data_IF_709856400801
#
_entry.id   IF_709856400801
#
_cell.length_a   1.000
_cell.length_b   1.000
_cell.length_c   1.000
_cell.angle_alpha   90.00
_cell.angle_beta   90.00
_cell.angle_gamma   90.00
#
_symmetry.space_group_name_H-M   'P 1'
#
loop_
_entity.id
_entity.type
_entity.pdbx_description
1 polymer ?
#
# COMPACT_ATOMS: atom_id res chain seq x y z
N UNK A 1 1.97 31.14 17.81
CA UNK A 1 1.14 30.50 16.76
C UNK A 1 1.62 29.41 15.88
N UNK A 2 1.49 28.17 16.23
CA UNK A 2 1.96 26.83 15.79
C UNK A 2 1.63 27.37 13.72
N UNK A 3 2.53 27.34 12.93
CA UNK A 3 2.47 27.31 11.71
C UNK A 3 1.73 25.99 11.10
N UNK A 4 0.10 25.84 11.31
CA UNK A 4 -0.34 24.68 10.35
C UNK A 4 -0.13 24.50 8.89
N UNK A 5 1.01 23.69 8.58
CA UNK A 5 0.75 23.54 6.91
C UNK A 5 -0.27 23.92 5.90
N UNK A 6 0.19 24.75 5.17
CA UNK A 6 -1.10 25.33 3.92
C UNK A 6 -1.32 23.98 3.24
N UNK A 7 -1.41 22.97 3.34
CA UNK A 7 -1.33 21.92 2.65
C UNK A 7 -2.42 20.74 3.22
N UNK A 8 -3.51 20.69 2.94
CA UNK A 8 -4.07 19.20 3.13
C UNK A 8 -4.32 18.01 2.47
N UNK A 9 -4.07 16.76 2.54
CA UNK A 9 -4.21 16.14 2.07
C UNK A 9 -5.19 14.74 2.41
N UNK A 10 -5.89 14.07 1.84
CA UNK A 10 -6.10 12.54 2.18
C UNK A 10 -5.43 11.52 1.52
N UNK A 11 -5.20 10.67 2.80
CA UNK A 11 -4.32 9.33 1.87
C UNK A 11 -5.11 8.48 2.33
N UNK A 12 -5.47 7.95 0.96
CA UNK A 12 -5.97 6.06 0.93
C UNK A 12 -5.01 5.18 0.77
N UNK A 13 -5.56 4.42 1.85
CA UNK A 13 -4.37 2.86 2.25
C UNK A 13 -5.19 2.05 1.34
N UNK A 14 -4.68 0.84 0.47
CA UNK A 14 -5.13 -0.26 0.66
C UNK A 14 -4.11 -1.36 1.44
N UNK A 15 -5.02 -2.01 2.26
CA UNK A 15 -4.67 -3.41 3.47
C UNK A 15 -5.32 -4.37 3.26
N UNK A 16 -4.34 -5.49 3.42
CA UNK A 16 -4.84 -6.93 3.68
C UNK A 16 -4.76 -7.00 5.14
N UNK A 17 -5.97 -7.60 5.15
CA UNK A 17 -6.68 -8.14 6.99
C UNK A 17 -6.62 -9.33 6.52
N UNK A 18 -5.92 -10.31 7.44
CA UNK A 18 -6.30 -11.91 7.31
C UNK A 18 -6.57 -12.31 9.03
N UNK A 19 -7.38 -11.65 9.85
CA UNK A 19 -7.50 -11.46 11.16
C UNK A 19 -9.12 -11.43 10.95
N UNK A 20 -9.55 -12.61 11.47
CA UNK A 20 -11.07 -13.21 11.07
C UNK A 20 -11.41 -13.57 12.45
N UNK A 21 -11.36 -12.61 13.08
CA UNK A 21 -12.39 -13.04 14.62
C UNK A 21 -13.80 -13.43 14.16
N UNK A 22 -14.40 -14.22 14.41
CA UNK A 22 -15.80 -15.00 14.32
C UNK A 22 -15.80 -15.96 12.84
N UNK A 23 -14.85 -15.61 12.20
CA UNK A 23 -14.84 -16.37 10.85
C UNK A 23 -15.85 -15.56 10.28
N UNK A 24 -16.18 -14.43 10.00
CA UNK A 24 -16.82 -13.13 9.22
C UNK A 24 -17.13 -13.67 8.02
N UNK A 25 -15.55 -13.99 7.63
CA UNK A 25 -15.35 -14.45 6.12
C UNK A 25 -15.15 -15.48 5.51
N UNK A 26 -14.80 -16.17 4.45
CA UNK A 26 -14.35 -17.65 4.35
C UNK A 26 -13.11 -17.70 3.46
N UNK A 27 -12.55 -16.54 2.53
CA UNK A 27 -10.97 -16.40 2.30
C UNK A 27 -9.93 -16.29 2.86
N UNK A 28 -8.90 -16.24 2.48
CA UNK A 28 -7.69 -16.57 3.17
C UNK A 28 -7.10 -15.19 3.82
N UNK A 29 -7.55 -13.96 3.04
CA UNK A 29 -7.82 -12.57 3.27
C UNK A 29 -8.80 -12.20 3.13
N UNK A 30 -8.90 -10.42 3.41
CA UNK A 30 -9.67 -9.32 2.98
C UNK A 30 -9.12 -8.42 2.12
N UNK A 31 -8.92 -7.87 1.25
CA UNK A 31 -8.54 -5.93 1.11
C UNK A 31 -9.87 -5.05 1.78
N UNK A 32 -9.13 -4.59 2.85
CA UNK A 32 -9.52 -2.79 2.54
C UNK A 32 -9.09 -1.86 2.07
N UNK A 33 -10.04 -0.77 2.31
CA UNK A 33 -9.56 0.19 1.89
C UNK A 33 -10.04 1.48 3.03
N UNK A 34 -9.09 1.93 3.12
CA UNK A 34 -9.07 3.39 4.40
C UNK A 34 -8.87 4.49 3.89
N UNK A 35 -10.00 5.41 3.84
CA UNK A 35 -9.75 6.72 3.58
C UNK A 35 -9.26 7.86 5.10
N UNK A 36 -8.41 8.36 4.96
CA UNK A 36 -7.19 9.05 6.02
C UNK A 36 -7.19 10.14 5.77
N UNK A 37 -8.47 11.56 6.11
CA UNK A 37 -8.07 12.72 6.11
C UNK A 37 -6.75 13.03 7.35
N UNK A 38 -6.13 13.82 6.96
CA UNK A 38 -5.30 14.53 8.02
C UNK A 38 -6.12 15.15 8.90
N UNK A 39 -6.62 15.63 8.89
CA UNK A 39 -7.66 16.45 10.29
C UNK A 39 -9.12 16.17 9.84
N UNK A 40 -9.36 15.90 11.32
CA UNK A 40 -11.31 15.43 11.48
C UNK A 40 -11.84 16.84 11.20
N UNK A 41 -12.71 16.60 10.26
CA UNK A 41 -13.85 17.49 10.15
C UNK A 41 -14.60 17.58 11.68
N UNK A 42 -14.70 18.51 12.01
CA UNK A 42 -15.63 19.20 13.81
C UNK A 42 -15.83 20.16 13.34
N UNK A 43 -17.57 20.29 13.26
CA UNK A 43 -18.39 21.32 13.56
C UNK A 43 -17.98 22.74 14.74
N UNK A 44 -17.41 22.26 15.52
CA UNK A 44 -16.81 23.03 17.10
C UNK A 44 -15.56 23.59 16.02
N UNK A 45 -15.73 25.10 16.81
CA UNK A 45 -14.58 26.15 16.20
C UNK A 45 -13.60 25.87 17.60
N UNK A 46 -12.89 24.86 17.58
CA UNK A 46 -12.00 24.99 18.58
C UNK A 46 -10.37 25.06 17.71
N UNK A 47 -9.99 25.90 17.90
CA UNK A 47 -8.60 26.24 17.81
C UNK A 47 -7.25 24.97 17.10
N UNK A 48 -7.95 23.92 17.49
CA UNK A 48 -6.74 22.96 17.48
C UNK A 48 -7.79 22.03 16.76
N UNK A 49 -7.39 21.68 15.62
CA UNK A 49 -8.35 20.55 14.57
C UNK A 49 -7.70 19.49 14.50
N UNK A 50 -8.50 18.30 15.43
CA UNK A 50 -7.64 16.90 15.71
C UNK A 50 -7.00 16.45 14.76
N UNK A 51 -5.92 15.94 14.71
CA UNK A 51 -5.67 14.71 13.35
C UNK A 51 -6.23 13.51 13.67
N UNK A 52 -6.71 12.80 12.47
CA UNK A 52 -7.45 11.87 12.51
C UNK A 52 -6.58 10.73 13.53
N UNK A 53 -7.20 10.12 13.96
CA UNK A 53 -6.47 8.69 14.80
C UNK A 53 -5.86 7.80 13.75
N UNK A 54 -4.78 7.83 14.24
CA UNK A 54 -3.85 6.73 13.16
C UNK A 54 -3.12 7.63 11.75
N UNK A 55 -3.20 8.08 11.94
CA UNK A 55 -2.55 9.51 10.85
C UNK A 55 -1.50 9.68 11.14
N UNK A 56 -0.62 9.26 10.46
CA UNK A 56 0.75 9.63 10.07
C UNK A 56 1.19 10.36 8.51
N UNK A 57 2.10 11.52 8.87
CA UNK A 57 2.33 11.88 8.00
C UNK A 57 3.52 11.74 7.39
N UNK A 58 3.26 10.99 5.76
CA UNK A 58 3.88 10.25 4.91
C UNK A 58 4.91 10.93 4.25
N UNK A 59 5.33 12.18 4.30
CA UNK A 59 5.90 13.67 4.31
C UNK A 59 7.13 13.89 5.46
N UNK A 60 6.86 12.80 6.62
CA UNK A 60 7.58 12.82 7.55
C UNK A 60 8.85 12.08 7.03
N UNK A 61 10.29 12.74 7.31
CA UNK A 61 11.50 12.72 6.88
C UNK A 61 11.74 10.91 7.35
N UNK A 62 11.80 10.45 8.52
CA UNK A 62 11.84 8.88 8.75
C UNK A 62 10.25 7.83 8.03
N UNK A 63 9.18 8.51 7.43
CA UNK A 63 8.22 7.65 7.16
C UNK A 63 8.48 7.34 5.32
N UNK A 64 8.39 8.61 4.83
CA UNK A 64 8.19 8.95 3.79
C UNK A 64 6.86 7.80 3.10
N UNK A 65 6.59 8.21 1.98
CA UNK A 65 5.15 7.37 0.82
C UNK A 65 5.69 5.86 0.85
N UNK A 66 7.13 5.49 0.42
CA UNK A 66 7.26 4.16 0.00
C UNK A 66 7.28 3.13 1.18
N UNK A 67 7.60 3.31 1.94
CA UNK A 67 7.29 2.17 3.77
C UNK A 67 6.43 2.82 4.57
N UNK A 68 5.65 3.88 4.31
CA UNK A 68 4.52 4.12 5.04
C UNK A 68 3.27 3.13 5.63
N UNK A 69 3.34 3.17 6.81
CA UNK A 69 2.99 3.82 7.97
C UNK A 69 4.17 3.43 8.84
N UNK A 70 5.14 2.59 8.25
CA UNK A 70 6.61 2.19 8.87
C UNK A 70 7.55 2.90 8.75
N UNK A 71 8.21 3.55 10.05
CA UNK A 71 9.32 4.17 9.95
C UNK A 71 10.60 3.29 10.42
N UNK A 72 12.20 3.66 10.31
CA UNK A 72 13.34 2.88 10.48
C UNK A 72 13.59 4.05 11.61
N UNK A 73 13.79 3.66 12.39
CA UNK A 73 14.73 4.41 13.91
C UNK A 73 16.35 4.36 13.46
N UNK A 74 16.89 5.06 14.09
CA UNK A 74 18.86 5.11 14.01
C UNK A 74 19.01 4.38 14.50
N UNK A 75 18.51 3.03 15.54
CA UNK A 75 19.38 2.03 15.69
C UNK A 75 18.70 0.60 14.61
N UNK A 76 17.77 1.10 13.41
CA UNK A 76 17.49 0.02 12.29
C UNK A 76 16.51 -0.40 12.63
N UNK A 77 15.80 -0.41 14.09
CA UNK A 77 14.54 -1.07 14.25
C UNK A 77 12.90 -0.35 13.32
N UNK A 78 12.27 -1.13 12.81
CA UNK A 78 11.10 -0.85 11.50
C UNK A 78 10.24 -0.85 12.71
N UNK A 79 9.27 0.08 12.83
CA UNK A 79 8.20 0.64 13.79
C UNK A 79 7.00 1.11 13.10
N UNK A 80 5.83 0.64 13.46
CA UNK A 80 4.44 1.61 13.13
C UNK A 80 4.56 3.09 13.63
N UNK A 81 4.43 4.22 13.04
CA UNK A 81 4.22 5.17 12.92
C UNK A 81 2.97 5.44 12.95
N UNK A 82 1.94 4.22 12.88
CA UNK A 82 1.03 4.74 13.76
C UNK A 82 0.41 4.09 15.10
N UNK A 83 0.04 5.00 16.06
CA UNK A 83 -0.55 4.65 17.23
C UNK A 83 -1.41 3.37 17.24
N UNK A 84 -2.54 3.47 16.26
CA UNK A 84 -3.37 2.49 16.51
C UNK A 84 -4.28 2.10 14.91
N UNK A 85 -4.57 1.00 13.97
CA UNK A 85 -5.29 1.09 12.81
C UNK A 85 -6.36 2.27 12.86
N UNK A 86 -6.34 2.99 11.93
CA UNK A 86 -7.38 3.87 11.80
C UNK A 86 -8.54 3.73 11.61
N UNK A 87 -9.53 3.93 12.62
CA UNK A 87 -11.11 3.62 12.50
C UNK A 87 -12.09 4.85 12.00
N UNK A 88 -12.07 5.22 11.00
CA UNK A 88 -12.47 6.19 10.33
C UNK A 88 -13.91 5.68 9.63
N UNK A 89 -15.09 6.16 9.42
CA UNK A 89 -16.28 6.38 9.00
C UNK A 89 -16.03 5.55 7.24
N UNK A 90 -14.83 5.75 6.57
CA UNK A 90 -15.14 5.13 5.58
C UNK A 90 -14.10 4.12 4.98
N UNK A 91 -13.98 3.35 6.57
CA UNK A 91 -13.64 1.86 6.47
C UNK A 91 -14.32 0.37 5.47
N UNK A 92 -13.91 0.74 3.96
CA UNK A 92 -14.99 -0.31 3.26
C UNK A 92 -14.26 -2.00 3.25
N UNK A 93 -14.85 -2.62 3.63
CA UNK A 93 -14.33 -3.94 2.71
C UNK A 93 -14.67 -3.71 1.18
N UNK A 94 -13.45 -4.00 0.44
CA UNK A 94 -13.86 -4.28 -1.03
C UNK A 94 -13.88 -6.22 -1.50
N UNK A 95 -12.67 -6.58 -1.23
CA UNK A 95 -13.30 -8.31 -1.24
C UNK A 95 -12.77 -9.25 -0.03
N UNK A 96 -13.12 -10.21 0.15
CA UNK A 96 -12.91 -11.46 1.11
C UNK A 96 -12.43 -12.49 0.45
N UNK A 97 -11.84 -12.42 -0.61
CA UNK A 97 -10.99 -13.55 -1.11
C UNK A 97 -10.07 -13.65 -1.55
N UNK A 98 -8.82 -12.58 -0.67
CA UNK A 98 -7.61 -12.48 -1.39
C UNK A 98 -6.85 -13.26 -1.06
N UNK A 99 -5.63 -14.14 -1.80
CA UNK A 99 -4.64 -14.44 -0.97
C UNK A 99 -3.78 -14.02 -0.27
N UNK A 100 -3.25 -15.09 1.01
CA UNK A 100 -2.48 -14.44 1.73
C UNK A 100 -0.88 -15.14 1.33
N UNK A 101 -0.76 -15.31 0.03
CA UNK A 101 0.54 -16.17 -0.21
C UNK A 101 1.60 -15.78 0.08
N UNK A 102 2.78 -15.77 0.97
CA UNK A 102 3.76 -15.54 1.35
C UNK A 102 4.80 -15.58 -0.27
N UNK A 103 5.21 -13.97 -0.02
CA UNK A 103 6.06 -14.22 -1.47
C UNK A 103 7.52 -14.13 -0.87
N UNK A 104 8.67 -14.99 -1.12
CA UNK A 104 9.75 -15.03 -0.45
C UNK A 104 10.54 -14.81 -1.02
N UNK A 105 11.99 -14.36 -0.81
CA UNK A 105 12.65 -13.00 -0.84
C UNK A 105 13.25 -13.49 -2.15
N UNK A 106 13.12 -14.47 -3.21
CA UNK A 106 13.53 -14.63 -4.47
C UNK A 106 12.58 -13.93 -5.65
N UNK A 107 11.43 -13.53 -5.18
CA UNK A 107 10.09 -13.17 -6.11
C UNK A 107 10.30 -11.49 -6.04
N UNK A 108 11.51 -10.46 -6.13
CA UNK A 108 12.06 -10.11 -7.09
C UNK A 108 11.71 -9.89 -8.01
N UNK A 109 11.78 -11.64 -8.71
CA UNK A 109 11.63 -11.49 -10.33
C UNK A 109 10.12 -11.19 -10.62
N UNK A 110 9.24 -10.74 -10.02
CA UNK A 110 7.59 -10.42 -10.00
C UNK A 110 7.69 -9.18 -11.09
N UNK A 111 8.21 -7.57 -10.70
CA UNK A 111 8.14 -6.54 -11.55
C UNK A 111 9.22 -7.34 -12.34
N UNK A 112 8.76 -6.67 -14.28
CA UNK A 112 9.58 -6.65 -15.17
C UNK A 112 11.10 -6.30 -15.18
N UNK A 113 11.48 -7.08 -15.54
CA UNK A 113 13.10 -6.81 -15.60
C UNK A 113 13.61 -6.00 -16.80
N UNK A 114 13.78 -5.13 -17.16
CA UNK A 114 14.20 -4.62 -18.39
C UNK A 114 15.45 -4.86 -18.34
N UNK A 115 14.99 -6.37 -19.54
CA UNK A 115 15.70 -7.46 -20.18
C UNK A 115 17.38 -6.60 -21.38
N UNK A 116 17.37 -5.36 -21.00
CA UNK A 116 18.18 -4.86 -21.54
C UNK A 116 19.88 -4.84 -20.57
N UNK A 117 20.49 -5.33 -20.98
CA UNK A 117 21.67 -5.54 -20.13
C UNK A 117 22.38 -4.87 -19.53
N UNK A 118 22.42 -3.97 -19.10
CA UNK A 118 22.72 -2.56 -18.92
C UNK A 118 21.71 -1.91 -17.53
N UNK A 119 23.08 -1.13 -16.58
CA UNK A 119 22.96 -0.95 -15.65
C UNK A 119 21.93 0.74 -15.74
N UNK A 120 21.02 0.42 -16.41
CA UNK A 120 20.10 1.31 -16.99
C UNK A 120 18.81 1.46 -16.23
N UNK A 121 19.03 3.21 -15.32
CA UNK A 121 17.68 3.21 -14.72
C UNK A 121 16.64 4.36 -15.95
N UNK A 122 15.31 3.92 -15.92
CA UNK A 122 14.80 3.23 -14.53
C UNK A 122 13.97 2.43 -14.04
N UNK A 123 14.77 1.33 -13.34
CA UNK A 123 14.44 0.31 -13.04
C UNK A 123 12.80 -0.10 -12.30
N UNK A 124 11.70 -0.94 -12.46
CA UNK A 124 10.86 -0.88 -11.58
C UNK A 124 11.04 -1.07 -9.99
N UNK A 125 10.39 -0.36 -9.40
CA UNK A 125 10.70 -1.25 -8.16
C UNK A 125 9.58 -1.60 -7.29
N UNK A 126 9.68 -2.74 -6.25
CA UNK A 126 8.62 -3.34 -5.74
C UNK A 126 8.27 -2.37 -4.84
N UNK A 127 6.71 -1.81 -4.57
CA UNK A 127 5.93 -1.24 -3.55
C UNK A 127 5.28 -2.22 -2.41
N UNK A 128 5.45 -2.53 -1.62
CA UNK A 128 6.31 -1.97 -0.63
C UNK A 128 7.24 -2.56 -0.95
N UNK A 129 8.74 -2.10 -0.54
CA UNK A 129 10.14 -2.14 -0.34
C UNK A 129 10.59 -3.39 -0.20
N UNK A 130 11.81 -3.88 -0.33
CA UNK A 130 12.03 -5.71 0.20
C UNK A 130 12.50 -5.59 0.93
N UNK A 131 12.95 -4.27 2.02
CA UNK A 131 13.60 -4.36 3.19
C UNK A 131 12.31 -4.81 4.68
N UNK A 132 11.28 -4.12 3.96
CA UNK A 132 9.91 -4.65 4.42
C UNK A 132 9.36 -6.06 4.20
N UNK A 133 10.37 -7.17 3.10
CA UNK A 133 9.74 -8.30 2.88
C UNK A 133 10.39 -9.41 3.78
N UNK A 134 11.35 -9.14 4.50
CA UNK A 134 12.14 -10.36 5.80
C UNK A 134 10.82 -10.22 6.71
N UNK A 135 10.49 -9.65 7.20
CA UNK A 135 9.01 -9.87 8.06
C UNK A 135 8.53 -11.10 7.31
N UNK A 136 8.14 -11.63 8.38
CA UNK A 136 6.67 -12.71 8.55
C UNK A 136 5.27 -12.46 7.38
N UNK A 137 5.48 -11.30 7.49
CA UNK A 137 4.47 -10.45 6.89
C UNK A 137 4.95 -10.65 5.67
N UNK A 138 5.86 -10.85 4.57
CA UNK A 138 5.90 -11.07 3.36
C UNK A 138 4.39 -11.63 2.41
N UNK A 139 3.27 -11.80 2.84
CA UNK A 139 2.11 -11.94 2.71
C UNK A 139 1.42 -10.88 1.46
N UNK A 140 2.05 -11.46 0.31
CA UNK A 140 1.22 -10.01 -0.44
C UNK A 140 0.18 -10.63 -1.57
N UNK A 141 -1.49 -10.39 -1.23
CA UNK A 141 -2.31 -10.52 -2.14
C UNK A 141 -2.44 -9.26 -2.70
N UNK A 142 -1.85 -8.27 -2.61
CA UNK A 142 -1.84 -7.22 -3.73
C UNK A 142 -0.10 -6.46 -3.25
N UNK A 143 0.05 -6.00 -4.06
CA UNK A 143 1.36 -5.44 -4.42
C UNK A 143 1.55 -4.86 -5.96
N UNK A 144 2.69 -3.15 -5.81
CA UNK A 144 2.24 -2.87 -7.28
C UNK A 144 3.94 -2.60 -7.76
N UNK A 145 4.19 -2.66 -8.59
CA UNK A 145 5.92 -2.20 -9.15
C UNK A 145 5.85 -0.70 -10.03
N UNK A 146 6.68 -0.08 -9.91
CA UNK A 146 7.05 1.51 -10.14
C UNK A 146 8.08 1.64 -10.51
N UNK A 147 7.79 2.01 -11.84
CA UNK A 147 9.00 2.72 -12.76
C UNK A 147 9.03 4.50 -13.05
N UNK A 148 10.25 5.19 -12.36
CA UNK A 148 9.79 6.47 -13.24
C UNK A 148 10.13 7.24 -11.73
N UNK A 149 10.36 7.38 -10.53
CA UNK A 149 9.71 7.85 -9.09
C UNK A 149 11.19 9.02 -9.51
N UNK A 150 10.59 9.90 -8.52
CA UNK A 150 10.95 11.34 -8.49
C UNK A 150 12.48 11.57 -8.82
N UNK A 151 12.35 12.85 -9.51
CA UNK A 151 13.80 13.31 -10.35
C UNK A 151 14.49 12.95 -11.67
N UNK A 152 13.54 11.92 -12.50
CA UNK A 152 14.05 11.29 -13.58
C UNK A 152 13.34 11.91 -15.05
N UNK A 153 12.03 12.93 -14.64
CA UNK A 153 11.67 13.53 -15.83
C UNK A 153 11.07 12.40 -16.86
N UNK A 154 10.81 10.94 -16.25
CA UNK A 154 10.04 10.25 -17.19
C UNK A 154 8.68 9.81 -17.04
N UNK A 155 7.80 9.97 -17.46
CA UNK A 155 6.50 8.91 -17.62
C UNK A 155 6.30 8.02 -16.51
N UNK A 156 5.73 8.23 -15.05
CA UNK A 156 5.79 7.32 -14.16
C UNK A 156 4.84 6.17 -14.65
N UNK A 157 5.10 4.80 -14.25
CA UNK A 157 4.43 3.80 -14.85
C UNK A 157 4.57 2.79 -13.30
N UNK A 158 3.40 2.37 -13.31
CA UNK A 158 2.69 1.56 -12.03
C UNK A 158 2.31 0.62 -13.08
N UNK A 159 2.76 -0.61 -12.04
CA UNK A 159 2.09 -2.39 -12.35
C UNK A 159 1.26 -2.30 -11.05
N UNK A 160 0.11 -2.68 -11.12
CA UNK A 160 -0.50 -2.98 -10.02
C UNK A 160 -1.19 -4.58 -9.87
N UNK A 161 -0.75 -5.17 -9.23
CA UNK A 161 -0.95 -6.61 -9.18
C UNK A 161 -1.90 -7.38 -8.17
N UNK A 162 -3.07 -7.76 -8.33
CA UNK A 162 -3.97 -8.27 -6.90
C UNK A 162 -3.94 -10.25 -7.17
N UNK A 163 -4.00 -10.62 -6.05
CA UNK A 163 -3.85 -12.19 -6.20
C UNK A 163 -4.91 -12.63 -4.99
N UNK A 164 -6.04 -13.12 -5.79
CA UNK A 164 -7.07 -13.60 -4.83
C UNK A 164 -6.82 -14.96 -5.25
N UNK A 165 -7.68 -16.10 -3.94
CA UNK A 165 -7.95 -17.21 -3.94
C UNK A 165 -9.24 -17.46 -4.01
N UNK A 166 -10.15 -18.10 -4.69
CA UNK A 166 -11.66 -18.47 -4.78
C UNK A 166 -11.57 -19.68 -3.79
N UNK A 167 -10.75 -19.87 -2.88
CA UNK A 167 -10.80 -21.15 -2.25
C UNK A 167 -11.91 -20.76 -0.67
N UNK A 168 -13.28 -21.24 -0.43
CA UNK A 168 -14.10 -21.03 0.50
C UNK A 168 -15.41 -20.52 0.02
N UNK A 169 -15.42 -20.36 -1.51
CA UNK A 169 -16.52 -19.86 -1.90
C UNK A 169 -17.33 -20.90 -2.66
N UNK A 170 -18.66 -20.34 -2.53
CA UNK A 170 -19.52 -21.54 -2.61
C UNK A 170 -19.61 -21.74 -4.04
N UNK A 171 -19.82 -23.19 -4.35
CA UNK A 171 -19.83 -23.88 -5.80
C UNK A 171 -18.16 -24.02 -6.56
N UNK A 172 -17.17 -23.57 -5.32
CA UNK A 172 -15.88 -24.20 -5.61
C UNK A 172 -15.56 -25.42 -5.53
N UNK A 173 -15.13 -26.05 -6.12
CA UNK A 173 -14.72 -27.39 -5.31
C UNK A 173 -13.57 -27.35 -4.43
N UNK A 174 -13.70 -28.32 -3.45
CA UNK A 174 -12.79 -28.24 -2.35
C UNK A 174 -11.49 -28.65 -2.86
N UNK A 175 -10.76 -28.80 -3.93
CA UNK A 175 -9.91 -29.57 -4.32
C UNK A 175 -8.65 -28.53 -4.10
N UNK A 176 -7.85 -28.94 -3.83
CA UNK A 176 -6.87 -28.14 -3.59
C UNK A 176 -6.78 -27.01 -2.62
N UNK A 177 -6.03 -26.80 -1.35
CA UNK A 177 -6.72 -25.46 -0.42
C UNK A 177 -5.89 -24.04 -1.43
N UNK A 178 -5.66 -24.03 -2.60
CA UNK A 178 -4.83 -22.20 -3.10
C UNK A 178 -6.12 -22.20 -4.96
N UNK A 179 -6.78 -22.29 -5.11
CA UNK A 179 -7.11 -21.36 -6.26
C UNK A 179 -6.98 -19.81 -6.68
N UNK A 180 -5.46 -19.72 -6.89
CA UNK A 180 -5.20 -18.45 -7.06
C UNK A 180 -5.62 -17.55 -8.64
N UNK A 181 -6.18 -16.68 -8.27
CA UNK A 181 -6.83 -15.64 -9.57
C UNK A 181 -5.93 -14.38 -9.64
N UNK A 182 -5.01 -14.19 -10.84
CA UNK A 182 -4.06 -13.19 -10.43
C UNK A 182 -4.72 -12.15 -11.37
N UNK A 183 -4.77 -11.03 -10.98
CA UNK A 183 -5.48 -9.32 -11.87
C UNK A 183 -4.21 -8.53 -11.98
N UNK A 184 -4.10 -7.97 -12.72
CA UNK A 184 -2.77 -6.98 -13.10
C UNK A 184 -3.52 -6.12 -13.95
N UNK A 185 -3.14 -4.56 -13.52
CA UNK A 185 -3.63 -3.15 -14.66
C UNK A 185 -2.28 -2.63 -14.58
N UNK A 186 -1.67 -1.91 -15.31
CA UNK A 186 -0.91 -1.06 -16.01
C UNK A 186 -1.40 0.21 -16.04
N UNK A 187 -0.54 1.48 -14.94
CA UNK A 187 -1.18 2.89 -15.37
C UNK A 187 0.17 3.62 -16.08
N UNK A 188 -0.08 4.47 -16.72
CA UNK A 188 0.83 5.02 -17.01
C UNK A 188 0.71 6.80 -17.05
N UNK A 189 1.15 6.70 -15.93
CA UNK A 189 0.74 8.45 -15.51
C UNK A 189 1.38 9.64 -16.13
N UNK A 190 1.19 10.54 -16.93
CA UNK A 190 2.20 11.67 -17.51
C UNK A 190 2.15 12.77 -17.12
N UNK A 191 3.27 13.17 -16.31
CA UNK A 191 2.91 14.52 -15.44
C UNK A 191 3.55 15.58 -16.78
N UNK A 192 2.38 16.46 -17.09
CA UNK A 192 2.64 17.52 -17.81
C UNK A 192 3.05 18.58 -16.74
N UNK A 193 4.83 18.21 -16.49
CA UNK A 193 5.66 19.51 -15.84
C UNK A 193 5.70 20.77 -16.90
N UNK A 194 4.86 21.87 -16.98
CA UNK A 194 5.18 23.13 -17.57
C UNK A 194 5.39 22.87 -18.92
N UNK A 195 5.23 23.55 -19.91
CA UNK A 195 5.19 23.84 -21.04
C UNK A 195 5.12 25.40 -20.63
N UNK A 196 6.32 26.22 -20.39
CA UNK A 196 6.30 27.66 -20.31
C UNK A 196 7.75 27.99 -19.70
N UNK A 197 7.86 28.45 -21.19
CA UNK A 197 8.98 29.80 -21.51
C UNK A 197 8.77 30.86 -23.04
#
# INVERSE_FOLDING_TARGET
MPCASRTTYSLVVYSLDWSNPGNIWRGRARLKRYQLPQYEYTTAVALTTPTTQGWASPLDKEIGFPQWPLRTSTTGAITSAQAALPTGSDNAVLIDFMDDIRVTGTDTANCPVDNTGATASPKFELSPTTTLATAPAARRGIYACIRGGAGSGLNQEVIIRLQANAAGRPGVPKVGSSLPITMETRVLTRGVLNKGS
#
